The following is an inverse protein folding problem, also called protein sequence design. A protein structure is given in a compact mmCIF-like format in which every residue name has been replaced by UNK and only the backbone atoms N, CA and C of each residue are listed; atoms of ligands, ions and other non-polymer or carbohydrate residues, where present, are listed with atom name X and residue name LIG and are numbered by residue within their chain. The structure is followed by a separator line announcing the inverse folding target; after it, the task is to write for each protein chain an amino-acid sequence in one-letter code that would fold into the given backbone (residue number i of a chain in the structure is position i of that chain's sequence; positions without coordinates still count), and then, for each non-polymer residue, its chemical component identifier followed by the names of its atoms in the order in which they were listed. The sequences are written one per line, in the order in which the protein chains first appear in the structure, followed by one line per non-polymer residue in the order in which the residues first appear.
data_IF_868492834644
#
_entry.id   IF_868492834644
#
_cell.length_a   1.000
_cell.length_b   1.000
_cell.length_c   1.000
_cell.angle_alpha   90.00
_cell.angle_beta   90.00
_cell.angle_gamma   90.00
#
_symmetry.space_group_name_H-M   'P 1'
#
loop_
_entity.id
_entity.type
_entity.pdbx_description
1 polymer ?
#
# COMPACT_ATOMS: atom_id res chain seq x y z
N UNK A 1 -34.58 6.09 46.42
CA UNK A 1 -32.73 6.08 45.94
C UNK A 1 -32.59 5.48 45.04
N UNK A 2 -32.96 5.22 43.34
CA UNK A 2 -31.83 4.18 42.70
C UNK A 2 -31.07 4.67 42.52
N UNK A 3 -30.06 3.50 42.21
CA UNK A 3 -28.52 4.17 41.90
C UNK A 3 -28.08 4.48 40.49
N UNK A 4 -27.72 5.49 40.24
CA UNK A 4 -26.67 5.24 38.90
C UNK A 4 -25.88 4.59 38.54
N UNK A 5 -26.24 3.71 37.81
CA UNK A 5 -25.58 2.70 37.02
C UNK A 5 -24.46 3.65 35.79
N UNK A 6 -23.52 4.05 36.27
CA UNK A 6 -22.40 4.47 34.77
C UNK A 6 -21.76 3.69 34.02
N UNK A 7 -23.02 3.45 32.91
CA UNK A 7 -22.25 2.44 31.84
C UNK A 7 -21.03 3.38 31.32
N UNK A 8 -20.18 2.49 31.91
CA UNK A 8 -18.74 2.43 30.73
C UNK A 8 -18.18 3.17 29.78
N UNK A 9 -18.25 3.36 29.11
CA UNK A 9 -17.86 3.68 27.62
C UNK A 9 -16.97 2.64 27.11
N UNK A 10 -17.05 1.13 26.94
CA UNK A 10 -16.09 0.02 26.73
C UNK A 10 -16.19 0.28 25.25
N UNK A 11 -16.99 1.12 24.07
CA UNK A 11 -16.34 0.26 23.04
C UNK A 11 -15.70 1.40 22.37
N UNK A 12 -14.99 2.24 22.77
CA UNK A 12 -13.70 2.95 22.13
C UNK A 12 -12.38 2.28 22.14
N UNK A 13 -12.27 1.77 23.57
CA UNK A 13 -10.92 0.98 23.79
C UNK A 13 -10.72 -0.34 23.28
N UNK A 14 -11.98 -0.93 22.55
CA UNK A 14 -11.88 -2.69 22.12
C UNK A 14 -11.87 -2.00 20.23
N UNK A 15 -11.85 -1.03 19.54
CA UNK A 15 -11.73 -1.17 18.52
C UNK A 15 -10.69 -0.11 18.23
N UNK A 16 -9.95 0.21 18.98
CA UNK A 16 -8.35 0.81 19.30
C UNK A 16 -7.57 -0.72 18.74
N UNK A 17 -7.52 -1.75 19.23
CA UNK A 17 -6.85 -3.15 19.31
C UNK A 17 -6.85 -3.58 17.95
N UNK A 18 -7.58 -3.43 17.10
CA UNK A 18 -8.11 -4.29 16.32
C UNK A 18 -7.01 -3.56 14.60
N UNK A 19 -6.58 -2.01 14.98
CA UNK A 19 -6.03 -1.12 13.99
C UNK A 19 -4.23 -1.33 14.30
N UNK A 20 -3.81 -2.18 13.23
CA UNK A 20 -2.64 -2.33 13.51
C UNK A 20 -1.61 -0.76 12.96
N UNK A 21 -2.11 -0.12 12.56
CA UNK A 21 -1.54 1.26 12.27
C UNK A 21 -2.61 2.36 12.79
N UNK A 22 -1.79 3.10 13.66
CA UNK A 22 -2.69 4.31 13.45
C UNK A 22 -2.81 5.42 12.07
N UNK A 23 -3.58 5.67 11.04
CA UNK A 23 -3.19 6.45 10.43
C UNK A 23 -3.51 7.23 10.18
N UNK A 24 -3.55 8.46 12.03
CA UNK A 24 -3.35 9.90 12.32
C UNK A 24 -2.33 10.16 13.00
N UNK A 25 -1.27 9.17 13.39
CA UNK A 25 0.11 9.28 13.60
C UNK A 25 1.07 10.13 12.83
N UNK A 26 1.28 11.33 13.26
CA UNK A 26 2.32 12.31 12.41
C UNK A 26 3.67 11.88 12.47
N UNK A 27 4.16 11.50 11.21
CA UNK A 27 5.37 10.52 11.28
C UNK A 27 6.19 12.03 11.26
N UNK A 28 7.63 11.94 11.70
CA UNK A 28 8.76 13.15 11.18
C UNK A 28 9.18 12.58 9.79
N UNK A 29 9.28 13.48 8.89
CA UNK A 29 9.48 14.24 7.66
C UNK A 29 11.00 13.00 7.84
N UNK A 30 11.18 12.02 6.25
CA UNK A 30 12.45 11.52 6.29
C UNK A 30 13.13 12.25 4.96
N UNK A 31 14.11 12.00 4.92
CA UNK A 31 14.91 12.55 3.60
C UNK A 31 14.64 11.92 2.67
N UNK A 32 14.41 12.63 1.69
CA UNK A 32 14.41 12.16 0.44
C UNK A 32 15.35 12.16 -0.62
N UNK A 33 16.56 12.29 -0.40
CA UNK A 33 17.96 12.63 -0.90
C UNK A 33 18.68 11.50 -0.02
N UNK A 34 19.21 10.31 -1.32
CA UNK A 34 19.29 9.36 -1.05
C UNK A 34 20.71 9.13 -0.16
N UNK A 35 21.91 10.12 -0.61
CA UNK A 35 23.17 10.35 -0.39
C UNK A 35 23.02 11.14 1.29
N UNK A 36 22.32 11.89 1.51
CA UNK A 36 22.33 12.64 2.53
C UNK A 36 22.09 11.63 3.49
N UNK A 37 20.71 10.49 3.35
CA UNK A 37 20.52 9.64 4.50
C UNK A 37 21.17 8.78 5.06
N UNK A 38 22.13 8.26 3.81
CA UNK A 38 23.36 6.75 3.95
C UNK A 38 23.98 7.84 5.00
N UNK A 39 24.94 8.89 4.82
CA UNK A 39 25.50 10.02 5.38
C UNK A 39 25.01 10.45 6.67
N UNK A 40 23.91 10.33 6.99
CA UNK A 40 23.33 10.55 8.19
C UNK A 40 23.47 9.15 9.25
N UNK A 41 23.05 8.02 8.53
CA UNK A 41 23.05 7.31 9.20
C UNK A 41 24.39 6.67 9.72
N UNK A 42 25.57 6.38 8.50
CA UNK A 42 26.85 6.52 8.88
C UNK A 42 27.24 7.33 9.98
N UNK A 43 27.38 8.71 9.73
CA UNK A 43 27.41 9.53 11.15
C UNK A 43 26.51 9.36 12.07
N UNK A 44 25.50 8.68 12.11
CA UNK A 44 24.68 8.38 13.93
C UNK A 44 25.32 7.02 14.38
N UNK A 45 25.95 6.43 13.65
CA UNK A 45 26.53 4.64 14.20
C UNK A 45 27.82 4.92 14.50
N UNK A 46 28.63 5.67 13.78
CA UNK A 46 29.93 6.07 14.47
C UNK A 46 29.65 7.02 15.67
N UNK A 47 29.03 8.01 15.60
CA UNK A 47 28.57 8.64 16.93
C UNK A 47 28.56 8.15 18.16
N UNK A 48 27.46 6.58 17.95
CA UNK A 48 26.80 6.01 19.02
C UNK A 48 28.33 4.49 19.47
N UNK A 49 29.59 4.88 18.64
CA UNK A 49 30.28 4.13 18.96
C UNK A 49 31.53 5.10 19.51
N UNK A 50 31.20 5.89 19.67
CA UNK A 50 32.12 7.17 20.68
C UNK A 50 33.45 7.41 19.54
N UNK A 51 33.28 6.90 18.37
CA UNK A 51 34.70 6.94 17.21
C UNK A 51 34.65 8.23 16.84
N UNK A 52 35.72 8.98 16.26
CA UNK A 52 36.01 10.25 15.62
C UNK A 52 35.84 9.82 14.34
N UNK A 53 35.63 10.51 13.10
CA UNK A 53 35.77 10.71 11.88
C UNK A 53 37.39 10.00 11.02
N UNK A 54 38.06 10.42 11.97
CA UNK A 54 39.55 9.94 11.17
C UNK A 54 40.18 8.43 12.01
N UNK A 55 39.25 8.15 13.05
CA UNK A 55 39.79 6.37 13.62
C UNK A 55 38.24 5.75 12.41
N UNK A 56 37.58 6.00 12.45
CA UNK A 56 36.62 5.63 11.16
C UNK A 56 37.26 5.19 9.78
N UNK A 57 37.82 6.11 9.33
CA UNK A 57 38.66 6.39 8.13
C UNK A 57 39.71 5.42 7.98
N UNK A 58 40.46 5.34 9.39
CA UNK A 58 41.93 4.29 9.63
C UNK A 58 41.30 3.22 9.65
N UNK A 59 40.22 3.07 10.23
CA UNK A 59 39.78 1.59 9.94
C UNK A 59 39.08 1.37 8.87
N UNK A 60 38.75 1.83 7.72
CA UNK A 60 38.03 1.35 6.68
C UNK A 60 39.26 2.02 5.58
N UNK A 61 40.23 2.67 5.37
CA UNK A 61 40.98 2.86 4.33
C UNK A 61 40.54 4.04 3.59
N UNK A 62 39.34 4.48 4.12
CA UNK A 62 39.05 5.84 3.73
C UNK A 62 39.80 6.92 3.94
N UNK A 63 40.06 8.10 2.86
CA UNK A 63 40.68 9.12 3.78
C UNK A 63 39.40 10.01 4.55
N UNK A 64 39.46 10.86 5.37
CA UNK A 64 38.93 11.81 6.31
C UNK A 64 37.87 12.49 5.23
N UNK A 65 39.27 12.79 4.47
CA UNK A 65 38.14 14.49 3.24
C UNK A 65 36.67 13.30 2.93
N UNK A 66 37.02 11.87 2.45
CA UNK A 66 35.81 11.19 1.95
C UNK A 66 35.16 10.65 2.41
N UNK A 67 35.46 10.81 4.05
CA UNK A 67 34.44 10.59 5.10
C UNK A 67 33.38 11.20 5.38
N UNK A 68 33.99 12.55 5.72
CA UNK A 68 33.66 13.77 5.81
C UNK A 68 32.21 14.20 4.49
N UNK A 69 33.01 13.76 3.19
CA UNK A 69 32.12 14.14 2.13
C UNK A 69 30.54 13.41 2.25
N UNK A 70 31.43 11.81 2.72
CA UNK A 70 30.07 11.04 2.72
C UNK A 70 29.07 11.06 4.03
N UNK A 71 29.36 11.25 4.86
CA UNK A 71 28.67 11.59 6.39
C UNK A 71 27.82 13.12 6.21
N UNK A 72 28.06 14.03 5.09
CA UNK A 72 27.24 15.45 4.73
C UNK A 72 26.45 14.92 3.53
N UNK A 73 26.62 13.91 2.87
CA UNK A 73 25.85 13.66 1.90
C UNK A 73 26.63 14.45 0.63
N UNK A 74 27.59 14.84 0.52
CA UNK A 74 28.27 15.28 -0.77
C UNK A 74 28.65 14.50 -1.71
N UNK A 75 28.82 13.21 -1.44
CA UNK A 75 29.25 12.35 -2.47
C UNK A 75 28.40 10.66 -2.31
N UNK A 76 28.22 10.18 -3.55
CA UNK A 76 27.42 9.03 -3.14
C UNK A 76 28.79 7.81 -3.02
N UNK A 77 28.55 7.17 -2.05
CA UNK A 77 29.59 6.17 -1.60
C UNK A 77 29.69 4.75 -3.08
N UNK A 78 30.27 4.29 -2.89
CA UNK A 78 30.52 2.98 -3.94
C UNK A 78 29.86 2.15 -2.68
N UNK A 79 29.57 0.78 -3.50
CA UNK A 79 29.26 -0.63 -2.93
C UNK A 79 30.43 -0.72 -1.77
N UNK A 80 31.53 -1.04 -2.63
CA UNK A 80 32.07 -1.33 -2.09
C UNK A 80 32.76 -0.24 -0.74
N UNK A 81 32.58 0.38 -0.52
CA UNK A 81 32.93 1.59 0.68
C UNK A 81 31.43 1.18 1.44
N UNK A 82 30.38 0.81 1.21
CA UNK A 82 29.32 0.86 2.04
C UNK A 82 29.40 -0.23 2.77
N UNK A 83 29.84 -1.33 1.70
CA UNK A 83 30.48 -2.56 2.83
C UNK A 83 31.50 -2.42 3.97
N UNK A 84 32.08 -1.54 3.40
CA UNK A 84 33.59 -1.28 4.23
C UNK A 84 33.36 -1.06 5.53
N UNK A 85 32.20 0.49 5.05
CA UNK A 85 31.57 0.89 6.31
C UNK A 85 30.82 0.09 7.28
N UNK A 86 29.90 -0.29 6.35
CA UNK A 86 29.04 -2.20 7.26
C UNK A 86 30.05 -2.60 8.05
N UNK A 87 30.94 -3.39 7.96
CA UNK A 87 32.25 -4.20 8.50
C UNK A 87 32.56 -3.11 9.73
N UNK A 88 33.32 -2.17 9.50
CA UNK A 88 33.87 -1.09 10.77
C UNK A 88 32.79 -0.39 11.95
N UNK A 89 31.67 -0.70 11.45
CA UNK A 89 30.13 0.09 12.57
C UNK A 89 29.42 -1.09 12.86
N UNK A 90 30.08 -2.66 12.43
CA UNK A 90 29.48 -3.28 12.82
C UNK A 90 27.89 -3.81 12.94
N UNK A 91 27.36 -2.96 11.47
CA UNK A 91 25.61 -2.81 11.57
C UNK A 91 25.32 -3.69 9.91
N UNK A 92 24.34 -4.18 9.38
CA UNK A 92 23.97 -4.53 7.88
C UNK A 92 24.25 -3.12 6.95
N UNK A 93 24.73 -3.42 6.20
CA UNK A 93 24.45 -2.49 5.11
C UNK A 93 23.24 -1.82 4.51
N UNK A 94 22.28 -2.73 5.09
CA UNK A 94 20.65 -2.21 4.75
C UNK A 94 20.50 -0.99 5.78
N UNK A 95 21.03 -0.98 7.02
CA UNK A 95 20.86 -0.33 8.32
C UNK A 95 21.10 1.34 8.06
N UNK A 96 21.74 1.59 6.64
CA UNK A 96 22.43 2.88 5.78
C UNK A 96 21.18 3.73 5.63
N UNK A 97 20.29 2.84 4.89
CA UNK A 97 19.24 3.11 4.06
C UNK A 97 18.03 3.33 4.85
N UNK A 98 17.85 3.01 6.30
CA UNK A 98 16.47 3.43 6.74
C UNK A 98 16.20 4.81 6.58
N UNK A 99 16.86 5.73 7.33
CA UNK A 99 16.07 7.03 6.88
C UNK A 99 16.23 7.87 5.36
N UNK A 100 16.18 7.11 4.59
CA UNK A 100 15.62 7.22 3.60
C UNK A 100 13.74 7.09 2.86
N UNK A 101 13.54 8.25 2.29
CA UNK A 101 12.19 7.64 2.18
C UNK A 101 12.02 8.10 0.21
N UNK A 102 12.04 6.81 -0.13
CA UNK A 102 11.02 7.02 -1.74
C UNK A 102 9.97 8.00 -1.87
N UNK A 103 10.31 9.00 -3.31
CA UNK A 103 9.72 9.92 -3.11
C UNK A 103 8.09 8.90 -3.67
N UNK A 104 6.85 9.09 -2.98
CA UNK A 104 5.69 8.66 -2.84
C UNK A 104 4.64 9.43 -4.22
N UNK A 105 4.45 8.07 -5.22
CA UNK A 105 3.45 8.33 -5.60
C UNK A 105 2.04 8.37 -5.54
N UNK A 106 1.67 9.20 -6.37
CA UNK A 106 -0.28 9.40 -6.13
C UNK A 106 -0.57 9.96 -7.88
N UNK A 107 -2.04 9.02 -7.58
CA UNK A 107 -2.39 9.20 -8.99
C UNK A 107 -3.92 10.35 -9.19
N UNK A 108 -4.04 10.89 -9.85
CA UNK A 108 -4.93 12.23 -9.92
C UNK A 108 -6.10 11.46 -11.22
N UNK A 109 -7.36 11.37 -11.19
CA UNK A 109 -7.91 11.34 -12.00
C UNK A 109 -9.22 11.68 -11.94
N UNK A 110 -9.47 13.01 -13.43
CA UNK A 110 -11.04 13.72 -13.16
C UNK A 110 -12.38 12.78 -13.42
N UNK A 111 -13.06 13.27 -12.77
CA UNK A 111 -14.58 12.50 -12.83
C UNK A 111 -14.69 12.64 -14.59
N UNK A 112 -14.99 11.04 -15.08
CA UNK A 112 -15.19 10.82 -16.46
C UNK A 112 -14.15 9.78 -17.18
N UNK A 113 -12.93 10.66 -16.25
CA UNK A 113 -11.85 10.12 -16.87
C UNK A 113 -10.44 8.57 -16.78
N UNK A 114 -11.27 8.21 -15.78
CA UNK A 114 -11.02 6.56 -15.89
C UNK A 114 -10.86 5.83 -16.77
N UNK A 115 -9.67 5.32 -16.88
CA UNK A 115 -9.21 4.18 -18.10
C UNK A 115 -9.83 2.95 -18.54
N UNK A 116 -10.99 2.94 -19.33
CA UNK A 116 -11.88 1.79 -19.29
C UNK A 116 -11.18 0.73 -19.58
N UNK A 117 -11.06 -0.14 -19.29
CA UNK A 117 -10.89 -1.41 -18.91
C UNK A 117 -11.67 -2.63 -19.42
N UNK A 118 -11.65 -3.30 -20.24
CA UNK A 118 -12.07 -4.60 -20.68
C UNK A 118 -11.88 -5.69 -20.32
N UNK A 119 -12.16 -6.09 -19.42
CA UNK A 119 -11.44 -7.50 -18.42
C UNK A 119 -11.87 -8.75 -19.72
N UNK A 120 -11.25 -9.70 -19.29
CA UNK A 120 -11.59 -10.76 -20.30
C UNK A 120 -13.01 -11.58 -18.91
N UNK A 121 -13.89 -11.58 -20.12
CA UNK A 121 -15.62 -12.21 -19.41
C UNK A 121 -16.17 -11.00 -19.39
N UNK A 122 -15.91 -9.34 -19.24
CA UNK A 122 -16.73 -8.56 -19.70
C UNK A 122 -17.89 -8.48 -21.01
N UNK A 123 -19.14 -8.80 -20.76
CA UNK A 123 -20.14 -8.69 -21.70
C UNK A 123 -20.48 -7.41 -21.82
N UNK A 124 -21.43 -6.84 -22.76
CA UNK A 124 -21.68 -5.82 -23.64
C UNK A 124 -22.40 -4.93 -22.59
N UNK A 125 -22.36 -3.31 -22.28
CA UNK A 125 -23.04 -3.23 -21.36
C UNK A 125 -22.14 -2.76 -20.08
N UNK A 126 -21.44 -3.38 -19.60
CA UNK A 126 -20.47 -3.35 -18.30
C UNK A 126 -19.31 -2.25 -18.64
N UNK A 127 -19.18 -1.15 -18.02
CA UNK A 127 -18.19 -0.32 -17.74
C UNK A 127 -17.56 -0.48 -16.61
N UNK A 128 -16.12 -0.83 -16.82
CA UNK A 128 -15.06 -0.38 -15.48
C UNK A 128 -14.01 0.28 -16.12
N UNK A 129 -14.53 1.67 -15.10
CA UNK A 129 -12.85 2.70 -15.29
C UNK A 129 -12.16 2.58 -13.96
N UNK A 130 -11.05 2.07 -14.16
CA UNK A 130 -9.55 2.22 -13.35
C UNK A 130 -9.64 3.62 -12.90
N UNK A 131 -9.67 4.10 -11.63
CA UNK A 131 -9.55 4.95 -10.72
C UNK A 131 -8.64 5.49 -10.73
N UNK A 132 -7.27 5.15 -10.51
CA UNK A 132 -5.47 5.05 -10.31
C UNK A 132 -5.45 3.96 -10.13
N UNK A 133 -3.79 3.86 -10.65
CA UNK A 133 -2.87 3.10 -10.26
C UNK A 133 -1.49 3.94 -9.63
N UNK A 134 -0.82 2.67 -8.66
CA UNK A 134 0.29 3.13 -8.52
C UNK A 134 1.30 1.73 -8.75
N UNK A 135 2.33 2.15 -9.58
CA UNK A 135 3.22 1.40 -10.11
C UNK A 135 4.62 0.86 -9.06
N UNK A 136 5.07 1.76 -8.43
CA UNK A 136 5.71 1.82 -7.09
C UNK A 136 5.41 1.53 -5.89
N UNK A 137 4.74 0.68 -5.64
CA UNK A 137 4.53 0.67 -4.21
C UNK A 137 5.03 -0.37 -3.37
N UNK A 138 6.20 0.22 -2.30
CA UNK A 138 6.51 -0.80 -1.28
C UNK A 138 6.29 -1.53 -0.48
N UNK A 139 4.89 -1.48 -0.25
CA UNK A 139 3.55 -1.84 0.80
C UNK A 139 3.56 -3.52 0.29
N UNK A 140 4.11 -3.86 -0.59
CA UNK A 140 4.02 -5.77 -1.32
C UNK A 140 2.70 -5.86 -1.77
N UNK A 141 1.23 -4.83 -1.87
CA UNK A 141 -0.23 -4.80 -1.95
C UNK A 141 -0.21 -4.32 -3.13
N UNK A 142 -0.74 -4.90 -4.58
CA UNK A 142 -1.53 -3.95 -5.17
C UNK A 142 -3.18 -3.18 -5.05
N UNK A 143 -3.52 -2.47 -5.22
CA UNK A 143 -4.65 -1.45 -4.70
C UNK A 143 -5.34 -1.56 -6.11
N UNK A 144 -6.19 -1.62 -6.76
CA UNK A 144 -6.85 -1.61 -8.01
C UNK A 144 -8.68 -0.86 -7.68
N UNK A 145 -8.55 0.26 -7.94
CA UNK A 145 -9.94 1.17 -7.26
C UNK A 145 -10.90 1.18 -8.97
N UNK A 146 -11.84 0.72 -9.02
CA UNK A 146 -12.46 0.96 -10.14
C UNK A 146 -13.79 1.57 -9.60
N UNK A 147 -14.33 1.89 -10.30
CA UNK A 147 -15.74 2.55 -10.63
C UNK A 147 -16.84 1.70 -11.65
N UNK A 148 -17.82 0.91 -11.07
CA UNK A 148 -18.04 -0.08 -12.29
C UNK A 148 -19.81 0.51 -12.36
N UNK A 149 -20.24 0.22 -13.37
CA UNK A 149 -21.55 0.85 -14.22
C UNK A 149 -21.73 -0.42 -14.73
N UNK A 150 -23.22 -0.61 -14.17
CA UNK A 150 -24.32 -1.74 -15.41
C UNK A 150 -25.72 -0.72 -15.67
N UNK A 151 -26.17 -0.82 -16.76
CA UNK A 151 -26.69 -0.53 -17.44
C UNK A 151 -28.03 -1.39 -17.79
N UNK A 152 -28.99 -1.52 -18.61
CA UNK A 152 -29.99 -2.21 -18.83
C UNK A 152 -29.56 -3.44 -20.17
N UNK A 153 -28.64 -2.55 -20.90
CA UNK A 153 -27.69 -3.53 -21.76
C UNK A 153 -26.64 -4.26 -21.19
N UNK A 154 -26.55 -4.32 -19.65
CA UNK A 154 -25.80 -5.15 -18.53
C UNK A 154 -26.25 -6.83 -18.55
N UNK A 155 -25.70 -7.84 -19.23
CA UNK A 155 -25.61 -9.33 -18.88
C UNK A 155 -25.64 -9.60 -17.59
N UNK A 156 -26.27 -10.46 -16.57
CA UNK A 156 -26.05 -11.22 -15.73
C UNK A 156 -24.59 -11.78 -16.03
N UNK A 157 -23.64 -11.72 -14.83
CA UNK A 157 -22.81 -12.72 -15.20
C UNK A 157 -22.05 -13.77 -14.60
N UNK A 158 -21.38 -14.36 -15.42
CA UNK A 158 -20.89 -15.59 -14.60
C UNK A 158 -19.93 -15.04 -13.56
N UNK A 159 -19.70 -15.38 -12.55
CA UNK A 159 -18.97 -15.02 -10.74
C UNK A 159 -17.66 -15.21 -11.07
N UNK A 160 -16.84 -14.42 -10.77
CA UNK A 160 -15.59 -13.79 -10.71
C UNK A 160 -15.23 -14.47 -9.44
N UNK A 161 -13.46 -14.94 -9.46
CA UNK A 161 -12.89 -15.57 -8.60
C UNK A 161 -11.73 -14.84 -9.06
N UNK A 162 -10.63 -14.53 -7.75
CA UNK A 162 -9.50 -14.46 -7.90
C UNK A 162 -9.20 -13.83 -6.31
N UNK A 163 -7.68 -14.14 -6.52
CA UNK A 163 -6.95 -13.92 -5.24
C UNK A 163 -7.11 -12.37 -4.51
N UNK A 164 -7.21 -12.63 -3.34
CA UNK A 164 -7.01 -11.32 -2.38
C UNK A 164 -8.34 -10.97 -2.06
N UNK A 165 -8.97 -9.49 -1.79
CA UNK A 165 -9.69 -8.87 -0.90
C UNK A 165 -10.43 -7.57 -1.81
N UNK A 166 -11.53 -7.99 -2.01
CA UNK A 166 -12.43 -6.48 -2.47
C UNK A 166 -13.37 -6.19 -1.81
N UNK A 167 -13.80 -4.76 -1.95
CA UNK A 167 -14.12 -3.80 -1.20
C UNK A 167 -15.06 -3.22 -2.19
N UNK A 168 -16.71 -3.51 -1.69
CA UNK A 168 -17.57 -3.00 -2.13
C UNK A 168 -18.30 -1.79 -1.91
N UNK A 169 -18.52 -0.55 -2.80
CA UNK A 169 -19.46 0.22 -2.38
C UNK A 169 -20.56 0.97 -3.17
N UNK A 170 -21.85 1.11 -2.97
CA UNK A 170 -23.16 1.38 -3.82
C UNK A 170 -23.14 2.39 -3.80
N UNK A 171 -23.07 3.23 -4.93
CA UNK A 171 -23.61 4.67 -5.28
C UNK A 171 -24.83 5.15 -5.85
N UNK A 172 -25.02 3.91 -6.58
CA UNK A 172 -26.48 4.38 -7.37
C UNK A 172 -26.95 3.31 -7.74
N UNK A 173 -28.39 2.79 -7.43
CA UNK A 173 -28.96 1.57 -8.11
C UNK A 173 -28.94 0.65 -6.67
N UNK A 174 -29.59 -0.38 -7.44
CA UNK A 174 -29.67 -1.60 -6.46
C UNK A 174 -29.33 -3.14 -7.11
N UNK A 175 -28.99 -3.66 -6.97
CA UNK A 175 -28.35 -5.07 -7.44
C UNK A 175 -28.36 -6.33 -6.01
N UNK A 176 -28.24 -8.28 -6.21
CA UNK A 176 -28.24 -9.04 -5.42
C UNK A 176 -27.26 -9.11 -5.80
N UNK A 177 -26.05 -9.29 -5.09
CA UNK A 177 -24.89 -9.73 -5.16
C UNK A 177 -24.60 -10.41 -4.59
N UNK A 178 -23.64 -11.74 -5.06
CA UNK A 178 -23.44 -13.31 -4.53
C UNK A 178 -22.23 -13.29 -3.99
N UNK A 179 -21.82 -13.79 -3.13
CA UNK A 179 -20.76 -14.14 -2.27
C UNK A 179 -20.75 -15.76 -1.73
N UNK A 180 -19.69 -16.23 -2.70
CA UNK A 180 -19.92 -17.64 -2.40
C UNK A 180 -21.83 -18.42 -2.36
N UNK A 181 -22.21 -18.80 -1.55
CA UNK A 181 -23.94 -19.56 -1.32
C UNK A 181 -24.31 -17.98 -0.35
N UNK A 182 -24.02 -17.21 -0.41
CA UNK A 182 -24.89 -15.91 0.38
C UNK A 182 -24.87 -15.12 -0.67
N UNK A 183 -26.29 -14.36 -1.09
CA UNK A 183 -26.73 -13.23 -1.50
C UNK A 183 -26.90 -11.97 -0.85
N UNK A 184 -26.54 -11.07 -1.16
CA UNK A 184 -26.77 -9.81 -0.47
C UNK A 184 -27.15 -8.83 -1.45
N UNK A 185 -29.02 -8.27 -0.76
CA UNK A 185 -29.38 -6.88 -1.94
C UNK A 185 -29.00 -5.55 -1.12
N UNK A 186 -27.90 -5.08 -1.88
CA UNK A 186 -26.76 -3.68 -1.75
C UNK A 186 -28.20 -2.64 -2.62
N UNK A 187 -28.09 -1.48 -1.44
CA UNK A 187 -28.96 -0.35 -2.41
C UNK A 187 -27.34 0.91 -2.19
N UNK A 188 -27.86 1.78 -2.55
CA UNK A 188 -26.61 2.97 -2.77
C UNK A 188 -26.64 3.53 -0.93
N UNK A 189 -25.26 3.63 -0.41
CA UNK A 189 -24.85 3.59 0.51
C UNK A 189 -24.62 2.51 1.33
N UNK A 190 -24.51 1.17 0.38
CA UNK A 190 -24.54 -0.34 1.36
C UNK A 190 -23.29 -0.33 0.77
N UNK A 191 -22.42 -0.95 1.49
CA UNK A 191 -21.12 -1.77 1.20
C UNK A 191 -20.71 -3.55 1.85
N UNK A 192 -19.80 -4.30 1.19
CA UNK A 192 -19.96 -5.46 1.63
C UNK A 192 -17.97 -5.36 1.21
N UNK A 193 -17.99 -6.00 2.07
CA UNK A 193 -15.89 -6.59 2.11
C UNK A 193 -16.16 -8.04 2.42
N UNK A 194 -15.28 -8.45 1.73
CA UNK A 194 -14.62 -10.07 1.53
C UNK A 194 -13.72 -10.17 1.04
N UNK A 195 -13.39 -11.73 0.89
CA UNK A 195 -12.22 -12.62 0.35
C UNK A 195 -12.67 -12.81 -0.92
N UNK A 196 -11.88 -12.49 -1.83
CA UNK A 196 -12.73 -12.69 -3.57
C UNK A 196 -12.15 -14.02 -3.77
N UNK A 197 -11.19 -15.09 -2.67
CA UNK A 197 -10.97 -16.03 -3.23
C UNK A 197 -12.36 -17.06 -3.59
N UNK A 198 -13.49 -16.66 -2.70
CA UNK A 198 -14.59 -17.33 -3.11
C UNK A 198 -15.31 -16.90 -4.03
N UNK A 199 -16.49 -17.47 -5.36
CA UNK A 199 -17.08 -17.20 -6.04
C UNK A 199 -18.06 -15.97 -6.00
N UNK A 200 -17.64 -14.66 -6.81
CA UNK A 200 -18.31 -13.53 -6.42
C UNK A 200 -19.07 -12.75 -7.83
N UNK A 201 -19.81 -12.30 -7.57
CA UNK A 201 -20.48 -10.79 -8.76
C UNK A 201 -21.91 -10.76 -8.71
N UNK A 202 -22.39 -9.65 -9.39
CA UNK A 202 -23.49 -9.42 -9.06
C UNK A 202 -24.66 -10.82 -10.30
N UNK A 203 -25.68 -10.91 -9.21
CA UNK A 203 -26.42 -12.03 -9.84
C UNK A 203 -28.05 -11.54 -10.33
N UNK A 204 -28.13 -10.47 -9.75
CA UNK A 204 -29.51 -9.48 -10.10
C UNK A 204 -28.94 -8.13 -10.03
N UNK A 205 -29.75 -7.47 -11.45
CA UNK A 205 -29.93 -6.17 -11.49
C UNK A 205 -31.31 -5.33 -11.13
N UNK A 206 -31.45 -5.15 -10.14
CA UNK A 206 -32.78 -4.90 -9.35
C UNK A 206 -33.16 -3.09 -9.83
N UNK A 207 -32.17 -2.39 -9.94
CA UNK A 207 -32.32 -0.65 -10.30
C UNK A 207 -31.31 -0.38 -10.93
N UNK A 208 -31.67 -0.10 -11.99
CA UNK A 208 -30.92 0.49 -13.09
C UNK A 208 -30.83 1.99 -13.36
N UNK A 209 -30.11 2.32 -13.50
CA UNK A 209 -27.99 2.18 -13.51
C UNK A 209 -27.93 2.07 -12.24
N UNK A 210 -27.21 0.84 -12.28
CA UNK A 210 -25.91 0.62 -10.87
C UNK A 210 -24.94 1.56 -10.64
N UNK A 211 -24.56 1.94 -10.12
CA UNK A 211 -23.03 2.06 -10.07
C UNK A 211 -22.51 1.88 -8.82
N UNK A 212 -21.50 1.28 -8.56
CA UNK A 212 -20.88 1.46 -7.67
C UNK A 212 -19.16 0.88 -7.61
N UNK A 213 -18.56 1.26 -6.23
CA UNK A 213 -17.06 1.50 -6.43
C UNK A 213 -16.26 -0.15 -6.01
N UNK A 214 -15.60 -0.15 -6.65
CA UNK A 214 -14.53 -2.17 -6.44
C UNK A 214 -13.80 -1.50 -6.55
N UNK A 215 -13.04 -1.91 -5.16
CA UNK A 215 -11.42 -1.59 -4.43
C UNK A 215 -11.19 -3.51 -4.31
N UNK A 216 -10.02 -3.84 -5.23
CA UNK A 216 -9.52 -4.83 -5.76
C UNK A 216 -8.24 -4.87 -4.64
N UNK A 217 -8.14 -5.74 -3.44
CA UNK A 217 -6.38 -5.75 -3.11
C UNK A 217 -6.13 -6.95 -2.98
N UNK A 218 -4.49 -6.97 -3.57
CA UNK A 218 -3.95 -8.86 -4.06
C UNK A 218 -2.23 -8.52 -3.53
N UNK A 219 -2.00 -9.02 -3.06
CA UNK A 219 -0.02 -9.81 -3.16
C UNK A 219 0.09 -9.33 -4.27
N UNK A 220 1.21 -7.86 -4.11
CA UNK A 220 2.15 -7.71 -5.37
C UNK A 220 2.94 -8.80 -5.88
N UNK A 221 2.88 -9.52 -7.00
CA UNK A 221 3.19 -11.01 -7.34
C UNK A 221 4.95 -10.41 -7.34
N UNK A 222 5.80 -10.83 -6.89
CA UNK A 222 7.77 -10.34 -6.86
C UNK A 222 7.82 -10.97 -7.95
N UNK A 223 7.71 -10.38 -9.25
CA UNK A 223 9.13 -10.79 -10.83
C UNK A 223 10.12 -11.59 -9.94
N UNK A 224 10.14 -12.79 -9.76
CA UNK A 224 11.76 -12.85 -9.58
C UNK A 224 11.18 -14.65 -8.56
N UNK A 225 11.17 -15.56 -8.90
CA UNK A 225 11.74 -17.02 -8.86
C UNK A 225 10.88 -17.71 -9.97
N UNK A 226 10.74 -17.52 -11.08
CA UNK A 226 10.90 -18.52 -11.92
C UNK A 226 11.89 -19.07 -12.16
N UNK A 227 11.90 -20.43 -11.28
CA UNK A 227 13.28 -21.17 -11.35
C UNK A 227 14.08 -21.09 -12.91
N UNK A 228 15.08 -20.88 -12.96
CA UNK A 228 15.78 -20.80 -14.54
C UNK A 228 16.04 -22.52 -14.26
N UNK A 229 16.12 -23.31 -15.50
CA UNK A 229 16.42 -24.79 -15.22
C UNK A 229 18.15 -24.67 -15.29
#
# INVERSE_FOLDING_TARGET
MPEDIMAKDTTKTETAQFLSQDPHAIREPRVNNLEMAIGHEVRAYRKKLGITVTDLASATGVSVGMLSKIENGNISPSLTTLQTLSKALGVPITAFFRGFEEPRSATFVKAGQGVNIERRGTRAGHQYSLLGHIDNNTSGVTVEPYLITLTKDSDVFPTFQHEGMEFLYMLEGEVVYRHGEQLFTMQAGDSLFFDADAPHGPEELVKLPARYLSIISYPQRRLGNENLP
#
